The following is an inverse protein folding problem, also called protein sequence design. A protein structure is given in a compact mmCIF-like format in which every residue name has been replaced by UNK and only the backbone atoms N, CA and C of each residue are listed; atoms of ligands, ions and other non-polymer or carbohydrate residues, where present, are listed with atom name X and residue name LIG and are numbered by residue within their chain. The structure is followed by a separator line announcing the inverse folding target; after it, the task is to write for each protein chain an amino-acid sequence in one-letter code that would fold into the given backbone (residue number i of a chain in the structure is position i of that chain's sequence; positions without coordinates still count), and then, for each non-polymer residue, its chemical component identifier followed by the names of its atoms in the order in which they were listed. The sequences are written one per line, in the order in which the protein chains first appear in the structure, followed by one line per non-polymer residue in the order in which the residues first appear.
data_IF_526715902980
#
_entry.id   IF_526715902980
#
_cell.length_a   1.000
_cell.length_b   1.000
_cell.length_c   1.000
_cell.angle_alpha   90.00
_cell.angle_beta   90.00
_cell.angle_gamma   90.00
#
_symmetry.space_group_name_H-M   'P 1'
#
loop_
_entity.id
_entity.type
_entity.pdbx_description
1 polymer ?
#
# COMPACT_ATOMS: atom_id res chain seq x y z
N UNK A 1 -11.21 78.25 27.54
CA UNK A 1 -10.31 77.53 27.09
C UNK A 1 -9.99 76.60 27.29
N UNK A 2 -9.34 75.94 28.32
CA UNK A 2 -9.11 74.89 28.72
C UNK A 2 -10.21 73.63 28.80
N UNK A 3 -11.30 73.92 29.24
CA UNK A 3 -11.83 72.83 29.58
C UNK A 3 -12.29 72.07 27.93
N UNK A 4 -12.35 72.84 27.10
CA UNK A 4 -12.62 72.73 25.30
C UNK A 4 -11.74 71.56 24.76
N UNK A 5 -10.61 71.47 25.20
CA UNK A 5 -9.10 71.04 25.01
C UNK A 5 -8.92 69.29 26.16
N UNK A 6 -9.39 69.26 27.05
CA UNK A 6 -9.52 68.21 27.78
C UNK A 6 -10.39 67.08 26.99
N UNK A 7 -11.93 67.60 26.65
CA UNK A 7 -12.72 67.07 25.82
C UNK A 7 -11.93 66.78 24.82
N UNK A 8 -11.70 67.23 23.54
CA UNK A 8 -11.49 66.50 22.42
C UNK A 8 -9.94 65.63 22.51
N UNK A 9 -8.85 65.79 23.91
CA UNK A 9 -8.38 64.33 23.56
C UNK A 9 -8.70 63.69 24.63
N UNK A 10 -10.13 63.35 25.43
CA UNK A 10 -10.55 62.65 25.81
C UNK A 10 -11.44 61.52 24.81
N UNK A 11 -11.96 62.07 23.85
CA UNK A 11 -12.59 61.51 22.77
C UNK A 11 -11.83 60.62 22.06
N UNK A 12 -10.75 61.31 21.93
CA UNK A 12 -9.81 60.83 20.67
C UNK A 12 -8.80 59.78 21.30
N UNK A 13 -8.14 59.58 22.54
CA UNK A 13 -7.80 58.25 23.69
C UNK A 13 -8.89 57.21 23.54
N UNK A 14 -10.46 57.64 23.64
CA UNK A 14 -11.66 56.93 23.31
C UNK A 14 -11.31 56.05 21.99
N UNK A 15 -11.05 56.78 21.04
CA UNK A 15 -11.59 56.28 19.98
C UNK A 15 -10.19 55.20 19.39
N UNK A 16 -9.11 55.72 19.78
CA UNK A 16 -8.06 54.65 19.54
C UNK A 16 -7.83 53.75 20.54
N UNK A 17 -8.45 53.65 21.52
CA UNK A 17 -8.71 52.42 22.29
C UNK A 17 -9.92 51.53 21.37
N UNK A 18 -10.23 51.77 20.72
CA UNK A 18 -11.96 50.71 20.26
C UNK A 18 -10.99 50.66 19.21
N UNK A 19 -10.19 51.17 18.24
CA UNK A 19 -9.32 51.08 17.12
C UNK A 19 -8.44 49.55 17.01
N UNK A 20 -7.61 49.28 18.55
CA UNK A 20 -6.83 48.56 18.93
C UNK A 20 -7.61 47.23 19.43
N UNK A 21 -8.59 46.91 18.83
CA UNK A 21 -9.52 45.69 19.27
C UNK A 21 -9.92 44.69 18.40
N UNK A 22 -9.46 45.18 17.25
CA UNK A 22 -9.53 43.89 16.37
C UNK A 22 -8.55 44.19 15.06
N UNK A 23 -7.02 43.20 15.69
CA UNK A 23 -6.54 42.36 15.05
C UNK A 23 -7.18 41.53 15.22
N UNK A 24 -7.74 41.02 14.56
CA UNK A 24 -8.04 39.41 14.08
C UNK A 24 -6.33 39.05 14.32
N UNK A 25 -6.16 38.14 14.97
CA UNK A 25 -4.94 37.48 15.14
C UNK A 25 -5.31 36.38 13.71
N UNK A 26 -4.30 36.90 12.71
CA UNK A 26 -4.14 35.95 11.71
C UNK A 26 -3.39 35.21 12.18
N UNK A 27 -3.81 33.96 12.31
CA UNK A 27 -2.69 32.69 12.98
C UNK A 27 -2.06 32.56 11.48
N UNK A 28 -0.88 32.65 11.46
CA UNK A 28 -0.11 31.96 10.51
C UNK A 28 -0.96 31.15 9.34
N UNK A 29 -1.28 31.24 8.43
CA UNK A 29 -1.87 30.06 7.60
C UNK A 29 -1.25 28.96 7.81
N UNK A 30 -2.11 27.61 8.70
CA UNK A 30 -1.23 26.98 9.11
C UNK A 30 -0.63 26.01 7.90
N UNK A 31 0.39 25.34 7.73
CA UNK A 31 0.95 24.59 6.28
C UNK A 31 -0.04 23.50 6.73
N UNK A 32 -0.36 23.17 5.04
CA UNK A 32 -1.13 21.64 5.19
C UNK A 32 -0.61 20.51 5.70
N UNK A 33 0.51 20.01 6.06
CA UNK A 33 1.13 19.51 6.89
C UNK A 33 0.62 19.89 8.45
N UNK A 34 0.83 20.97 8.96
CA UNK A 34 0.56 20.83 10.11
C UNK A 34 -1.28 20.79 10.35
N UNK A 35 -2.12 21.16 9.26
CA UNK A 35 -3.61 20.80 9.38
C UNK A 35 -3.49 19.53 9.51
N UNK A 36 -3.09 18.55 8.78
CA UNK A 36 -2.88 16.55 8.71
C UNK A 36 -2.73 16.62 10.03
N UNK A 37 -1.47 16.78 10.70
CA UNK A 37 -1.40 16.45 11.80
C UNK A 37 -2.44 16.73 12.55
N UNK A 38 -2.72 18.06 13.13
CA UNK A 38 -4.00 18.57 13.61
C UNK A 38 -5.31 17.73 13.54
N UNK A 39 -5.44 17.43 12.26
CA UNK A 39 -6.81 16.64 12.05
C UNK A 39 -6.73 15.23 12.19
N UNK A 40 -5.76 14.57 12.10
CA UNK A 40 -5.07 12.95 12.65
C UNK A 40 -5.24 13.12 14.46
N UNK A 41 -4.72 14.56 14.73
CA UNK A 41 -4.86 14.15 16.35
C UNK A 41 -6.00 14.57 16.78
N UNK A 42 -7.16 15.39 16.02
CA UNK A 42 -8.21 15.33 16.26
C UNK A 42 -9.70 14.33 16.02
N UNK A 43 -9.18 13.69 14.71
CA UNK A 43 -10.55 13.20 13.85
C UNK A 43 -10.29 11.40 13.81
N UNK A 44 -8.70 11.38 14.00
CA UNK A 44 -8.64 9.55 14.21
C UNK A 44 -9.21 9.28 14.95
N UNK A 45 -9.76 9.90 16.71
CA UNK A 45 -9.83 9.50 17.72
C UNK A 45 -11.73 9.05 17.47
N UNK A 46 -12.48 9.68 15.82
CA UNK A 46 -13.80 9.25 16.20
C UNK A 46 -14.16 8.38 15.33
N UNK A 47 -15.00 7.81 16.25
CA UNK A 47 -16.01 6.62 15.49
C UNK A 47 -16.29 6.24 14.25
N UNK A 48 -15.52 5.86 13.20
CA UNK A 48 -16.02 5.66 11.87
C UNK A 48 -14.70 6.47 10.67
N UNK A 49 -13.61 6.78 11.29
CA UNK A 49 -12.64 7.49 10.74
C UNK A 49 -11.61 6.44 10.29
N UNK A 50 -10.97 6.16 9.17
CA UNK A 50 -10.36 4.95 9.35
C UNK A 50 -9.19 5.39 8.68
N UNK A 51 -8.91 7.13 8.18
CA UNK A 51 -7.48 7.54 7.95
C UNK A 51 -7.53 9.02 7.55
N UNK A 52 -6.41 9.88 7.62
CA UNK A 52 -6.52 10.60 7.06
C UNK A 52 -5.35 11.03 6.31
N UNK A 53 -5.21 12.02 5.30
CA UNK A 53 -4.30 12.26 4.59
C UNK A 53 -4.56 13.66 3.68
N UNK A 54 -3.93 14.39 2.56
CA UNK A 54 -3.66 15.56 2.27
C UNK A 54 -3.52 15.55 0.94
N UNK A 55 -4.08 16.30 -0.10
CA UNK A 55 -3.77 17.01 -1.55
C UNK A 55 -3.17 18.33 -1.12
N UNK A 56 -1.73 18.16 -1.95
CA UNK A 56 -1.49 19.70 -1.93
C UNK A 56 -2.22 20.89 -3.75
N UNK A 57 -2.68 19.82 -4.30
CA UNK A 57 -2.89 20.62 -5.44
C UNK A 57 -4.35 20.09 -6.17
N UNK A 58 -5.47 20.37 -5.72
CA UNK A 58 -5.32 21.44 -4.87
C UNK A 58 -5.31 21.32 -3.55
N UNK A 59 -5.05 22.38 -2.69
CA UNK A 59 -4.91 21.87 -1.31
C UNK A 59 -6.38 21.68 -0.64
N UNK A 60 -6.13 20.21 -0.29
CA UNK A 60 -7.32 19.90 0.76
C UNK A 60 -6.73 18.52 1.88
N UNK A 61 -7.35 18.53 2.82
CA UNK A 61 -7.52 17.19 4.01
C UNK A 61 -8.18 16.60 3.58
N UNK A 62 -7.78 15.53 3.67
CA UNK A 62 -8.37 14.31 2.69
C UNK A 62 -9.05 13.13 4.06
N UNK A 63 -10.13 13.19 4.72
CA UNK A 63 -10.76 11.89 5.41
C UNK A 63 -11.11 10.74 4.76
N UNK A 64 -10.62 9.69 5.27
CA UNK A 64 -11.32 8.37 5.11
C UNK A 64 -11.88 7.74 6.09
N UNK A 65 -13.61 7.42 5.75
CA UNK A 65 -14.71 6.81 6.40
C UNK A 65 -15.12 5.50 6.27
N UNK A 66 -15.44 5.18 7.51
CA UNK A 66 -15.88 3.54 7.29
C UNK A 66 -17.10 3.55 6.50
N UNK A 67 -18.17 5.02 6.55
CA UNK A 67 -19.87 4.62 6.07
C UNK A 67 -19.82 6.19 6.44
N UNK A 68 -21.11 6.27 4.79
CA UNK A 68 -21.66 7.58 4.85
C UNK A 68 -22.42 8.08 5.90
N UNK A 69 -22.96 7.06 7.05
CA UNK A 69 -23.25 7.87 8.18
C UNK A 69 -22.57 8.51 9.31
N UNK A 70 -20.85 8.64 8.70
CA UNK A 70 -20.39 9.30 9.74
C UNK A 70 -19.91 10.74 8.78
N UNK A 71 -20.63 11.08 7.75
CA UNK A 71 -20.28 12.22 6.77
C UNK A 71 -20.52 13.56 8.10
N UNK A 72 -21.79 13.53 8.74
CA UNK A 72 -21.92 14.65 9.01
C UNK A 72 -20.95 14.82 10.60
N UNK A 73 -20.13 13.52 10.69
CA UNK A 73 -19.21 14.06 11.92
C UNK A 73 -18.09 15.04 11.69
N UNK A 74 -17.75 15.00 10.04
CA UNK A 74 -16.46 15.56 9.35
C UNK A 74 -16.73 17.10 9.47
N UNK A 75 -15.77 17.86 10.04
CA UNK A 75 -15.54 19.37 9.40
C UNK A 75 -15.60 19.41 8.01
N UNK A 76 -16.31 19.88 7.43
CA UNK A 76 -15.98 20.73 5.30
C UNK A 76 -14.74 21.68 5.62
N UNK A 77 -13.92 21.74 6.52
CA UNK A 77 -12.90 22.67 6.42
C UNK A 77 -12.07 22.34 7.87
N UNK A 78 -10.51 22.55 7.54
CA UNK A 78 -9.60 21.79 8.86
C UNK A 78 -8.58 23.17 8.95
N UNK A 79 -8.29 23.69 9.39
CA UNK A 79 -7.41 24.83 9.71
C UNK A 79 -7.12 25.52 8.91
N UNK A 80 -8.15 25.88 8.02
CA UNK A 80 -7.96 26.60 6.13
C UNK A 80 -8.00 25.95 5.58
N UNK A 81 -7.84 24.36 5.20
CA UNK A 81 -8.38 23.97 4.28
C UNK A 81 -9.50 22.91 4.04
N UNK A 82 -10.27 23.04 2.63
CA UNK A 82 -11.07 21.98 2.43
C UNK A 82 -10.94 20.78 2.97
N UNK A 83 -12.17 20.01 3.47
CA UNK A 83 -11.97 18.95 3.83
C UNK A 83 -12.74 18.02 2.18
N UNK A 84 -11.93 16.86 2.25
CA UNK A 84 -12.65 16.15 0.74
C UNK A 84 -12.98 14.74 1.95
N UNK A 85 -13.66 13.61 1.72
CA UNK A 85 -14.61 12.68 2.31
C UNK A 85 -14.31 11.59 1.30
N UNK A 86 -14.20 10.82 1.89
CA UNK A 86 -13.93 9.39 0.90
C UNK A 86 -14.11 7.94 1.85
N UNK A 87 -15.13 7.41 1.53
CA UNK A 87 -15.84 6.08 2.37
C UNK A 87 -15.13 5.10 1.77
N UNK A 88 -14.10 4.51 2.34
CA UNK A 88 -13.37 3.47 2.22
C UNK A 88 -14.20 2.07 2.91
N UNK A 89 -14.93 2.29 3.69
CA UNK A 89 -15.32 0.53 4.40
C UNK A 89 -14.63 0.83 5.64
N UNK A 90 -14.69 -0.09 6.37
CA UNK A 90 -13.37 -0.28 7.54
C UNK A 90 -12.23 -1.22 7.29
N UNK A 91 -11.20 -0.05 7.18
CA UNK A 91 -9.74 -0.97 7.43
C UNK A 91 -9.60 -1.99 8.71
N UNK A 92 -9.23 -3.31 8.46
CA UNK A 92 -9.13 -3.94 9.46
C UNK A 92 -7.60 -4.74 9.07
N UNK A 93 -6.90 -4.60 9.85
CA UNK A 93 -5.66 -5.28 9.94
C UNK A 93 -6.02 -6.91 9.23
N UNK A 94 -5.54 -7.61 8.38
CA UNK A 94 -5.29 -8.57 7.68
C UNK A 94 -5.38 -9.79 8.43
N UNK A 95 -4.92 -9.68 9.75
CA UNK A 95 -4.94 -10.62 11.06
C UNK A 95 -6.22 -10.72 11.42
N UNK A 96 -6.80 -9.58 11.81
CA UNK A 96 -8.73 -9.74 12.22
C UNK A 96 -9.19 -10.46 11.54
N UNK A 97 -9.18 -10.21 9.97
CA UNK A 97 -9.96 -10.94 8.74
C UNK A 97 -9.11 -12.56 9.17
N UNK A 98 -8.12 -12.92 9.30
CA UNK A 98 -7.92 -14.07 9.53
C UNK A 98 -9.24 -14.96 10.76
N UNK A 99 -9.07 -14.22 11.46
CA UNK A 99 -10.16 -14.53 12.42
C UNK A 99 -11.80 -14.97 11.96
N UNK A 100 -12.22 -14.12 11.10
CA UNK A 100 -13.47 -14.50 9.85
C UNK A 100 -13.40 -15.59 9.19
N UNK A 101 -12.02 -15.58 8.61
CA UNK A 101 -11.45 -16.69 7.77
C UNK A 101 -11.28 -18.41 8.06
N UNK A 102 -11.01 -17.96 9.49
CA UNK A 102 -10.83 -19.22 10.35
C UNK A 102 -11.70 -20.74 10.22
N UNK A 103 -12.62 -19.92 9.13
CA UNK A 103 -13.58 -21.40 8.36
C UNK A 103 -13.04 -22.05 7.09
N UNK A 104 -12.11 -21.75 6.34
CA UNK A 104 -11.10 -22.25 5.85
C UNK A 104 -10.01 -22.65 5.74
N UNK A 105 -9.38 -23.77 5.95
CA UNK A 105 -8.29 -24.57 5.92
C UNK A 105 -7.02 -23.69 5.96
N UNK A 106 -6.52 -23.12 7.24
CA UNK A 106 -4.95 -23.49 7.28
C UNK A 106 -4.10 -24.50 7.19
N UNK A 107 -3.08 -24.60 6.39
CA UNK A 107 -2.39 -25.49 6.05
C UNK A 107 -1.03 -25.14 7.06
N UNK A 108 -1.01 -26.57 7.76
CA UNK A 108 0.27 -26.24 8.89
C UNK A 108 1.33 -26.89 8.40
N UNK A 109 2.43 -26.40 7.98
CA UNK A 109 3.71 -27.12 8.07
C UNK A 109 4.15 -27.95 9.14
N UNK A 110 4.71 -28.82 9.32
CA UNK A 110 5.28 -29.78 10.37
C UNK A 110 5.99 -29.21 11.10
N UNK A 111 6.77 -27.96 10.74
CA UNK A 111 8.24 -27.02 11.17
C UNK A 111 8.24 -26.09 10.00
N UNK A 112 8.74 -24.67 11.13
CA UNK A 112 8.76 -23.71 10.19
C UNK A 112 9.69 -24.08 8.94
N UNK A 113 9.59 -23.45 7.82
CA UNK A 113 9.80 -23.64 6.40
C UNK A 113 10.36 -22.00 5.98
N UNK A 114 12.28 -22.48 5.56
CA UNK A 114 12.74 -21.63 5.06
C UNK A 114 12.49 -20.68 3.47
N UNK A 115 12.21 -19.47 4.19
CA UNK A 115 12.02 -18.88 2.74
C UNK A 115 12.61 -18.53 1.56
N UNK A 116 14.15 -19.18 1.40
CA UNK A 116 15.21 -19.13 0.56
C UNK A 116 15.18 -20.61 0.74
N UNK A 117 14.70 -21.62 1.03
CA UNK A 117 14.76 -23.02 1.02
C UNK A 117 13.61 -23.58 -0.40
N UNK A 118 14.00 -25.11 -0.73
CA UNK A 118 12.46 -25.91 -1.54
C UNK A 118 11.52 -25.87 -0.45
N UNK A 119 10.24 -25.48 -0.58
CA UNK A 119 8.79 -25.47 0.10
C UNK A 119 7.63 -26.17 -0.78
N UNK A 120 7.83 -27.22 -0.46
CA UNK A 120 5.97 -27.73 -0.77
C UNK A 120 5.40 -28.25 0.15
N UNK A 121 3.83 -28.03 0.19
CA UNK A 121 3.67 -27.48 -0.91
C UNK A 121 4.07 -26.13 -0.72
N UNK A 122 4.05 -25.45 -2.19
CA UNK A 122 4.39 -23.55 -2.44
C UNK A 122 3.63 -22.99 -1.74
N UNK A 123 3.95 -21.78 -1.38
CA UNK A 123 2.89 -20.62 -0.50
C UNK A 123 3.76 -18.92 -0.84
N UNK A 124 2.68 -18.10 -1.17
CA UNK A 124 3.53 -16.81 -0.90
C UNK A 124 4.17 -16.53 0.04
N UNK A 125 5.30 -15.56 -0.14
CA UNK A 125 6.48 -15.25 0.73
C UNK A 125 7.96 -15.89 0.51
N UNK A 126 7.64 -16.92 -0.38
CA UNK A 126 9.21 -17.84 -0.46
C UNK A 126 9.84 -17.24 -1.67
N UNK A 127 10.96 -17.72 -2.00
CA UNK A 127 11.78 -17.45 -3.10
C UNK A 127 11.43 -18.02 -4.21
N UNK A 128 11.55 -17.37 -5.61
CA UNK A 128 10.92 -18.03 -6.84
C UNK A 128 12.08 -17.36 -7.69
N UNK A 129 12.49 -17.79 -8.90
CA UNK A 129 13.34 -16.68 -10.10
C UNK A 129 12.67 -17.96 -11.40
N UNK A 130 13.99 -17.43 -11.96
CA UNK A 130 14.13 -18.44 -13.48
C UNK A 130 15.35 -18.98 -13.91
N UNK A 131 15.65 -19.99 -14.32
CA UNK A 131 17.07 -20.94 -15.15
C UNK A 131 17.80 -19.58 -15.11
N UNK A 132 19.28 -20.26 -14.73
CA UNK A 132 20.56 -19.70 -14.90
C UNK A 132 20.48 -18.83 -16.21
N UNK A 133 19.95 -20.33 -17.15
CA UNK A 133 20.40 -19.72 -18.77
C UNK A 133 19.63 -18.81 -19.40
N UNK A 134 18.39 -18.52 -18.50
CA UNK A 134 17.54 -17.36 -19.16
C UNK A 134 17.71 -16.04 -18.09
N UNK A 135 17.99 -16.05 -16.91
CA UNK A 135 18.30 -14.96 -16.58
C UNK A 135 19.57 -14.36 -16.97
N UNK A 136 20.75 -15.10 -17.46
CA UNK A 136 22.23 -15.09 -17.87
C UNK A 136 22.95 -14.53 -16.56
N UNK A 137 22.46 -15.37 -15.26
CA UNK A 137 23.37 -15.37 -14.02
C UNK A 137 22.56 -16.09 -12.87
N UNK A 138 22.54 -16.14 -11.50
CA UNK A 138 21.68 -16.35 -10.19
C UNK A 138 20.58 -15.22 -10.09
N UNK A 139 19.51 -15.25 -10.06
CA UNK A 139 18.56 -14.55 -9.33
C UNK A 139 17.33 -15.35 -8.52
N UNK A 140 17.13 -14.98 -7.69
CA UNK A 140 16.01 -14.49 -7.10
C UNK A 140 15.05 -13.17 -6.35
N UNK A 141 13.36 -13.82 -6.30
CA UNK A 141 13.07 -12.95 -6.43
C UNK A 141 11.64 -13.34 -5.42
N UNK A 142 10.66 -13.13 -4.89
CA UNK A 142 9.23 -13.54 -4.12
C UNK A 142 8.63 -14.00 -5.36
N UNK A 143 7.98 -14.76 -4.57
CA UNK A 143 6.80 -15.38 -4.87
C UNK A 143 5.56 -15.02 -4.43
N UNK A 144 4.80 -13.86 -4.89
CA UNK A 144 3.90 -13.19 -4.25
C UNK A 144 2.56 -14.01 -3.55
N UNK A 145 2.14 -14.51 -4.53
CA UNK A 145 0.47 -15.39 -4.30
C UNK A 145 0.54 -16.57 -5.01
N UNK A 146 -0.35 -17.34 -5.10
CA UNK A 146 -0.82 -18.87 -6.22
C UNK A 146 -2.27 -18.10 -6.31
N UNK A 147 -2.76 -17.99 -7.72
CA UNK A 147 -3.77 -16.66 -7.84
C UNK A 147 -4.85 -17.66 -8.83
N UNK A 148 -6.00 -17.60 -8.54
CA UNK A 148 -6.66 -18.37 -10.18
C UNK A 148 -7.11 -17.25 -11.10
N UNK A 149 -6.66 -17.73 -12.06
CA UNK A 149 -7.03 -17.35 -13.32
C UNK A 149 -8.91 -17.59 -13.96
N UNK A 150 -9.03 -16.63 -14.99
CA UNK A 150 -10.21 -16.31 -15.86
C UNK A 150 -9.69 -18.42 -16.20
N UNK A 151 -10.67 -18.83 -16.05
CA UNK A 151 -11.19 -20.34 -16.70
C UNK A 151 -10.47 -21.51 -15.93
N UNK A 152 -10.15 -20.95 -14.75
CA UNK A 152 -9.76 -21.79 -13.51
C UNK A 152 -8.65 -22.67 -13.12
N UNK A 153 -7.29 -22.34 -14.04
CA UNK A 153 -6.19 -22.54 -14.06
C UNK A 153 -5.35 -21.53 -12.70
N UNK A 154 -4.30 -22.32 -12.22
CA UNK A 154 -4.30 -22.07 -11.31
C UNK A 154 -2.17 -20.97 -11.50
N UNK A 155 -1.59 -19.93 -11.21
CA UNK A 155 -0.48 -18.71 -11.72
C UNK A 155 -0.29 -18.63 -10.27
N UNK A 156 1.03 -18.84 -10.57
CA UNK A 156 2.23 -17.82 -9.70
C UNK A 156 2.38 -16.62 -10.09
N UNK A 157 2.07 -15.82 -9.17
CA UNK A 157 2.18 -14.25 -8.99
C UNK A 157 3.38 -13.70 -8.60
N UNK A 158 4.57 -12.99 -9.08
CA UNK A 158 5.23 -12.40 -8.92
C UNK A 158 5.95 -10.74 -9.81
N UNK A 159 6.58 -10.56 -9.35
CA UNK A 159 7.41 -9.03 -10.05
C UNK A 159 7.62 -9.70 -11.73
N UNK A 160 7.33 -8.75 -12.54
CA UNK A 160 8.10 -9.32 -14.20
C UNK A 160 9.42 -9.40 -14.10
N UNK A 161 10.29 -8.37 -13.31
CA UNK A 161 11.10 -8.29 -12.91
C UNK A 161 12.45 -9.40 -12.39
N UNK A 162 11.60 -10.46 -11.55
CA UNK A 162 11.52 -11.67 -11.31
C UNK A 162 11.47 -12.85 -12.43
N UNK A 163 10.60 -13.09 -12.76
CA UNK A 163 10.09 -14.21 -13.72
C UNK A 163 9.72 -13.88 -15.04
N UNK A 164 10.12 -12.39 -15.44
CA UNK A 164 9.67 -12.44 -16.73
C UNK A 164 10.96 -11.36 -17.84
N UNK A 165 12.47 -11.18 -17.08
CA UNK A 165 13.51 -10.84 -17.12
C UNK A 165 14.91 -11.19 -17.14
N UNK A 166 16.01 -10.76 -18.50
CA UNK A 166 17.07 -11.13 -17.41
C UNK A 166 17.67 -9.81 -17.20
N UNK A 167 19.12 -10.19 -17.06
CA UNK A 167 20.07 -9.53 -15.94
C UNK A 167 20.21 -7.95 -16.84
N UNK A 168 19.83 -8.13 -17.78
CA UNK A 168 20.13 -6.80 -18.99
C UNK A 168 18.36 -6.16 -19.45
N UNK A 169 17.42 -6.32 -18.38
CA UNK A 169 16.31 -6.12 -18.38
C UNK A 169 15.72 -6.46 -19.98
N UNK A 170 15.77 -7.35 -20.32
CA UNK A 170 14.50 -7.91 -21.43
C UNK A 170 14.05 -8.94 -21.39
N UNK A 171 13.30 -8.90 -22.05
CA UNK A 171 12.15 -9.36 -21.64
C UNK A 171 12.13 -11.15 -22.27
N UNK A 172 11.90 -12.55 -21.04
CA UNK A 172 12.05 -13.25 -21.84
C UNK A 172 10.71 -13.71 -22.51
N UNK A 173 10.48 -15.28 -22.84
CA UNK A 173 9.95 -15.53 -23.70
C UNK A 173 8.77 -16.15 -23.18
N UNK A 174 7.16 -15.92 -23.54
CA UNK A 174 6.55 -16.83 -22.41
C UNK A 174 6.26 -18.68 -22.74
N UNK A 175 6.35 -19.44 -21.99
CA UNK A 175 6.78 -20.19 -21.65
C UNK A 175 7.98 -20.71 -21.27
N UNK A 176 9.19 -19.50 -20.52
CA UNK A 176 10.01 -19.63 -19.82
C UNK A 176 10.01 -20.27 -18.51
N UNK A 177 10.95 -21.29 -17.91
CA UNK A 177 10.10 -22.13 -16.37
C UNK A 177 10.39 -20.98 -15.58
N UNK A 178 9.92 -21.25 -14.26
CA UNK A 178 9.75 -20.78 -13.22
C UNK A 178 9.94 -21.69 -11.94
N UNK A 179 10.90 -21.13 -11.31
CA UNK A 179 11.69 -22.21 -9.98
C UNK A 179 11.47 -21.93 -8.72
N UNK A 180 11.28 -22.59 -8.00
CA UNK A 180 11.20 -22.94 -6.35
C UNK A 180 12.10 -23.61 -6.00
N UNK A 181 12.62 -23.31 -5.40
CA UNK A 181 13.27 -21.67 -5.48
C UNK A 181 13.88 -20.86 -6.33
N UNK A 182 14.64 -19.97 -6.31
CA UNK A 182 15.28 -19.20 -7.15
C UNK A 182 16.82 -19.37 -7.48
N UNK A 183 17.05 -19.30 -8.51
CA UNK A 183 18.79 -19.95 -8.60
C UNK A 183 19.78 -18.99 -7.77
N UNK A 184 19.24 -17.94 -7.17
CA UNK A 184 20.23 -17.48 -6.19
C UNK A 184 20.52 -17.90 -4.89
N UNK A 185 19.14 -18.36 -4.91
CA UNK A 185 18.79 -19.50 -3.25
C UNK A 185 18.84 -20.86 -3.61
N UNK A 186 19.87 -21.02 -4.79
CA UNK A 186 20.50 -22.67 -4.90
C UNK A 186 18.99 -23.66 -5.97
N UNK A 187 17.92 -22.92 -6.13
CA UNK A 187 17.04 -23.42 -7.14
C UNK A 187 17.83 -24.24 -8.56
N UNK A 188 17.69 -25.35 -9.23
CA UNK A 188 17.48 -25.75 -10.15
C UNK A 188 16.79 -26.12 -11.08
N UNK A 189 17.06 -26.49 -12.34
CA UNK A 189 15.93 -26.66 -13.29
C UNK A 189 15.14 -27.62 -13.02
N UNK A 190 15.42 -28.87 -12.00
CA UNK A 190 14.37 -29.54 -11.19
C UNK A 190 13.64 -28.89 -10.53
N UNK A 191 13.48 -27.71 -10.06
CA UNK A 191 12.72 -27.20 -9.28
C UNK A 191 11.60 -26.48 -10.04
N UNK A 192 11.06 -26.59 -11.43
CA UNK A 192 10.28 -25.96 -12.00
C UNK A 192 8.48 -26.45 -11.36
N UNK A 193 8.22 -25.07 -10.87
CA UNK A 193 6.63 -25.05 -10.74
C UNK A 193 5.89 -24.91 -11.79
N UNK A 194 6.29 -24.15 -12.49
CA UNK A 194 5.45 -23.26 -13.68
C UNK A 194 5.88 -22.49 -14.93
N UNK A 195 5.37 -22.39 -15.85
CA UNK A 195 5.97 -21.26 -16.74
C UNK A 195 5.09 -20.08 -17.17
N UNK A 196 6.58 -18.88 -17.23
CA UNK A 196 5.87 -17.48 -17.66
C UNK A 196 4.51 -17.84 -18.72
N UNK A 197 3.47 -17.18 -18.42
CA UNK A 197 2.43 -16.95 -19.00
C UNK A 197 2.11 -15.75 -19.52
N UNK A 198 2.16 -14.81 -18.60
CA UNK A 198 2.13 -13.17 -18.96
C UNK A 198 2.63 -12.33 -18.28
N UNK A 199 2.88 -11.40 -18.88
CA UNK A 199 3.47 -10.31 -18.01
C UNK A 199 2.83 -8.97 -18.26
N UNK A 200 3.18 -7.89 -17.32
CA UNK A 200 3.21 -6.88 -17.63
C UNK A 200 4.25 -5.93 -18.16
N UNK A 201 4.59 -5.23 -19.75
CA UNK A 201 6.08 -4.76 -19.96
C UNK A 201 6.17 -3.30 -19.10
N UNK A 202 7.33 -3.20 -18.88
CA UNK A 202 8.05 -2.11 -17.75
C UNK A 202 9.13 -1.72 -18.81
N UNK A 203 8.85 -0.45 -18.63
CA UNK A 203 10.13 0.64 -19.64
C UNK A 203 10.82 1.18 -18.80
N UNK A 204 11.82 0.98 -18.84
CA UNK A 204 12.85 1.39 -18.11
C UNK A 204 13.22 2.86 -18.55
N UNK A 205 13.77 3.52 -17.89
CA UNK A 205 14.33 5.49 -17.94
C UNK A 205 13.15 6.30 -17.14
N UNK A 206 13.75 7.33 -17.68
CA UNK A 206 12.82 8.63 -17.11
C UNK A 206 11.46 9.26 -17.41
N UNK A 207 11.60 8.48 -18.54
CA UNK A 207 10.26 8.24 -19.22
C UNK A 207 8.95 7.29 -19.05
N UNK A 208 9.65 6.19 -18.45
CA UNK A 208 8.31 5.11 -17.87
C UNK A 208 7.82 5.31 -17.99
N UNK A 209 6.01 5.37 -18.06
CA UNK A 209 5.23 5.09 -17.15
C UNK A 209 4.53 3.70 -17.21
N UNK A 210 5.27 3.38 -16.07
CA UNK A 210 4.69 1.67 -15.32
C UNK A 210 3.94 2.24 -13.92
N UNK A 211 2.99 0.97 -14.40
CA UNK A 211 1.80 1.42 -13.40
C UNK A 211 1.61 0.01 -12.27
N UNK A 212 2.65 -0.69 -12.93
CA UNK A 212 2.29 -1.93 -12.04
C UNK A 212 3.90 -3.17 -12.71
N UNK A 213 4.46 -4.07 -12.21
CA UNK A 213 5.60 -4.36 -12.21
C UNK A 213 4.64 -5.94 -11.52
N UNK A 214 4.23 -6.78 -12.45
CA UNK A 214 3.52 -8.18 -12.43
C UNK A 214 3.89 -8.94 -13.40
N UNK A 215 3.70 -10.27 -12.98
CA UNK A 215 4.22 -11.30 -13.97
C UNK A 215 3.29 -12.48 -13.48
N UNK A 216 3.31 -13.20 -14.47
CA UNK A 216 2.31 -14.45 -13.93
C UNK A 216 2.57 -15.80 -14.58
N UNK A 217 2.88 -16.70 -14.30
CA UNK A 217 3.65 -18.38 -14.34
C UNK A 217 2.02 -19.38 -14.84
N UNK A 218 2.12 -20.00 -15.03
CA UNK A 218 0.74 -21.27 -15.14
C UNK A 218 1.83 -22.35 -14.35
N UNK A 219 0.81 -22.45 -13.56
CA UNK A 219 1.69 -23.65 -12.50
C UNK A 219 1.12 -25.57 -13.47
N UNK A 220 2.46 -25.81 -12.89
CA UNK A 220 2.33 -27.25 -14.03
C UNK A 220 2.59 -28.77 -13.32
N UNK A 221 2.78 -28.19 -11.76
CA UNK A 221 2.82 -28.87 -10.48
C UNK A 221 0.92 -29.98 -10.05
N UNK A 222 1.07 -30.29 -9.21
CA UNK A 222 -0.20 -30.59 -8.96
C UNK A 222 -0.99 -30.40 -7.66
N UNK A 223 -2.43 -29.92 -7.90
CA UNK A 223 -2.91 -29.02 -6.84
C UNK A 223 -2.19 -29.67 -5.46
N UNK A 224 -2.28 -30.95 -4.61
CA UNK A 224 -0.87 -30.82 -3.62
C UNK A 224 0.12 -30.42 -3.00
N UNK A 225 0.82 -29.51 -3.88
CA UNK A 225 1.63 -28.63 -4.36
C UNK A 225 2.06 -27.52 -3.87
N UNK A 226 0.74 -26.88 -3.69
CA UNK A 226 0.77 -25.31 -3.54
C UNK A 226 -0.72 -24.83 -2.78
N UNK A 227 -0.53 -24.05 -2.06
CA UNK A 227 -1.37 -23.93 -1.40
C UNK A 227 -2.17 -22.33 -2.21
N UNK A 228 -2.92 -22.05 -2.90
CA UNK A 228 -3.75 -20.70 -3.27
C UNK A 228 -4.04 -20.04 -2.36
N UNK A 229 -3.96 -18.73 -2.47
CA UNK A 229 -3.81 -17.35 -1.98
C UNK A 229 -3.53 -17.44 -0.26
N UNK A 230 -2.68 -18.25 0.43
CA UNK A 230 -1.81 -18.29 1.39
C UNK A 230 -0.64 -17.72 0.92
N UNK A 231 0.18 -17.10 2.23
CA UNK A 231 1.52 -16.26 2.49
C UNK A 231 1.78 -17.14 3.81
N UNK A 232 2.90 -16.98 3.77
CA UNK A 232 3.67 -17.81 4.88
C UNK A 232 3.65 -16.73 5.68
N UNK A 233 3.75 -16.82 7.14
CA UNK A 233 3.22 -15.93 8.18
C UNK A 233 4.75 -15.64 8.69
N UNK A 234 5.10 -14.85 9.96
CA UNK A 234 6.42 -14.22 10.10
C UNK A 234 6.74 -15.24 11.10
N UNK A 235 5.96 -16.40 11.60
CA UNK A 235 6.73 -17.35 12.12
C UNK A 235 7.13 -18.13 11.20
N UNK A 236 7.27 -17.87 9.66
CA UNK A 236 7.97 -19.12 9.02
C UNK A 236 7.05 -20.08 8.93
N UNK A 237 6.05 -20.51 9.51
CA UNK A 237 4.59 -21.08 9.27
C UNK A 237 3.57 -20.36 8.17
N UNK A 238 2.40 -21.26 8.24
CA UNK A 238 1.10 -20.69 7.33
C UNK A 238 0.00 -20.85 9.18
N UNK A 239 -0.52 -20.25 10.16
CA UNK A 239 -1.14 -20.34 11.08
C UNK A 239 -2.25 -20.56 10.56
#
# INVERSE_FOLDING_TARGET
MKKLLFSTMLFAVLLLSTLTFMSVLSMPASNIKDARKHAEEVLLPLEGVAGISHSEEPPRIIVYIEHEKYKSKIPDEIKGFKTEIIVTGRIKALALLQLESLVTTQYNYGSPVSRTGEVRPIVGGISCGVPEAAFKGKMAGTLGLIVKGPGGSYYVLSNAHVIAMDINAKFLPLGTPVLQPGTYDGGTTEDEIGKLYKYIKITFGPRGKNYADAAIAILTISESDYLAYEVLGYDDQIT
#
